data_IF_456611406031
#
_entry.id   IF_456611406031
#
_cell.length_a   1.000
_cell.length_b   1.000
_cell.length_c   1.000
_cell.angle_alpha   90.00
_cell.angle_beta   90.00
_cell.angle_gamma   90.00
#
_symmetry.space_group_name_H-M   'P 1'
#
loop_
_entity.id
_entity.type
_entity.pdbx_description
1 polymer ?
#
# COMPACT_ATOMS: atom_id res chain seq x y z
N UNK A 1 35.57 49.34 55.29
CA UNK A 1 35.80 48.11 54.39
C UNK A 1 35.61 48.23 53.34
N UNK A 2 37.07 48.01 52.98
CA UNK A 2 37.51 47.27 51.95
C UNK A 2 36.98 46.41 51.00
N UNK A 3 36.94 46.94 49.63
CA UNK A 3 38.03 46.44 48.70
C UNK A 3 38.02 45.21 48.19
N UNK A 4 37.49 44.58 46.95
CA UNK A 4 38.48 44.77 45.61
C UNK A 4 37.54 44.64 44.00
N UNK A 5 38.27 45.76 43.35
CA UNK A 5 37.78 45.92 41.69
C UNK A 5 38.91 45.78 41.32
N UNK A 6 39.38 45.81 39.88
CA UNK A 6 38.59 45.25 38.79
C UNK A 6 39.47 44.30 37.56
N UNK A 7 38.76 43.95 36.62
CA UNK A 7 39.68 44.22 34.89
C UNK A 7 39.57 43.26 34.14
N UNK A 8 38.89 43.29 33.11
CA UNK A 8 39.14 42.88 31.45
C UNK A 8 40.69 42.87 31.02
N UNK A 9 41.57 42.16 29.97
CA UNK A 9 42.06 42.80 28.88
C UNK A 9 42.39 40.96 28.08
N UNK A 10 41.78 41.17 26.71
CA UNK A 10 41.61 40.47 25.51
C UNK A 10 43.72 40.49 25.06
N UNK A 11 43.69 39.30 24.64
CA UNK A 11 45.04 39.38 23.48
C UNK A 11 44.58 38.91 22.26
N UNK A 12 44.94 39.05 21.22
CA UNK A 12 44.93 38.48 19.97
C UNK A 12 46.80 38.43 19.44
N UNK A 13 46.74 37.21 18.36
CA UNK A 13 47.84 37.15 17.60
C UNK A 13 47.28 36.17 16.26
N UNK A 14 46.51 36.16 15.32
CA UNK A 14 47.67 36.63 14.58
C UNK A 14 48.92 35.67 13.72
N UNK A 15 49.50 34.57 12.92
CA UNK A 15 48.95 35.32 11.32
C UNK A 15 48.44 34.34 10.12
N UNK A 16 48.42 34.62 9.59
CA UNK A 16 48.47 34.16 8.16
C UNK A 16 49.45 34.88 7.33
N UNK A 17 49.85 35.05 6.11
CA UNK A 17 49.49 33.78 4.96
C UNK A 17 50.67 33.51 4.54
N UNK A 18 50.50 32.17 3.54
CA UNK A 18 51.57 32.57 2.15
C UNK A 18 50.91 31.20 1.27
N UNK A 19 50.79 31.95 -0.28
CA UNK A 19 50.40 31.29 -1.34
C UNK A 19 51.49 30.74 -2.06
N UNK A 20 51.85 29.65 -2.51
CA UNK A 20 52.31 29.22 -4.01
C UNK A 20 51.49 27.55 -4.67
N UNK A 21 51.14 27.48 -5.94
CA UNK A 21 51.50 28.05 -6.93
C UNK A 21 52.20 26.62 -7.79
N UNK A 22 51.96 25.85 -8.08
CA UNK A 22 52.64 25.24 -9.44
C UNK A 22 52.05 23.43 -9.30
N UNK A 23 51.25 23.83 -10.23
CA UNK A 23 51.08 23.19 -11.61
C UNK A 23 52.35 22.39 -11.88
N UNK A 24 52.10 20.88 -12.44
CA UNK A 24 52.65 20.66 -12.98
C UNK A 24 52.27 19.65 -14.39
N UNK A 25 51.71 19.34 -15.33
CA UNK A 25 51.54 18.65 -16.07
C UNK A 25 52.13 17.57 -16.74
N UNK A 26 52.05 16.64 -16.96
CA UNK A 26 52.38 15.38 -17.87
C UNK A 26 51.52 14.12 -18.29
N UNK A 27 50.59 14.38 -19.03
CA UNK A 27 50.51 14.06 -20.65
C UNK A 27 50.44 12.34 -20.42
N UNK A 28 49.29 11.95 -20.85
CA UNK A 28 48.79 10.92 -21.95
C UNK A 28 49.80 9.89 -22.13
N UNK A 29 49.17 8.26 -22.38
CA UNK A 29 49.71 7.60 -23.35
C UNK A 29 47.75 6.74 -23.07
N UNK A 30 46.76 6.54 -24.21
CA UNK A 30 46.03 5.88 -24.37
C UNK A 30 46.46 4.25 -24.60
N UNK A 31 45.36 3.40 -24.01
CA UNK A 31 44.94 2.31 -24.92
C UNK A 31 44.04 1.69 -24.30
N UNK A 32 42.43 1.89 -25.95
CA UNK A 32 41.63 1.34 -25.90
C UNK A 32 41.34 0.17 -25.91
N UNK A 33 40.42 -0.81 -25.74
CA UNK A 33 39.45 -1.68 -25.89
C UNK A 33 38.02 -1.89 -25.86
N UNK A 34 37.21 -1.71 -26.94
CA UNK A 34 35.79 -1.55 -27.06
C UNK A 34 35.64 -3.37 -28.00
N UNK A 35 34.98 -4.05 -27.13
CA UNK A 35 33.86 -4.97 -27.97
C UNK A 35 32.86 -4.65 -27.95
N UNK A 36 32.22 -4.39 -28.79
CA UNK A 36 31.68 -4.75 -30.51
C UNK A 36 30.76 -5.92 -30.23
N UNK A 37 29.62 -5.95 -30.38
CA UNK A 37 28.59 -6.89 -31.02
C UNK A 37 28.91 -7.88 -32.57
N UNK A 38 28.43 -9.02 -32.43
CA UNK A 38 28.17 -9.46 -33.87
C UNK A 38 26.81 -9.70 -34.03
N UNK A 39 26.14 -9.48 -34.62
CA UNK A 39 24.33 -9.75 -35.14
C UNK A 39 25.23 -10.56 -36.52
N UNK A 40 24.36 -11.57 -36.78
CA UNK A 40 24.11 -12.22 -38.25
C UNK A 40 22.55 -12.75 -38.26
N UNK A 41 22.13 -12.08 -39.03
CA UNK A 41 20.86 -12.53 -40.21
C UNK A 41 21.03 -12.91 -41.95
N UNK A 42 20.38 -13.79 -41.65
CA UNK A 42 19.84 -14.58 -43.16
C UNK A 42 18.50 -15.39 -43.03
N UNK A 43 17.45 -15.33 -43.97
CA UNK A 43 16.07 -15.81 -44.30
C UNK A 43 16.70 -16.60 -45.67
N UNK A 44 15.50 -16.97 -46.00
CA UNK A 44 14.27 -17.44 -46.39
C UNK A 44 14.07 -19.02 -46.69
N UNK A 45 13.01 -19.75 -46.55
CA UNK A 45 12.05 -20.44 -48.10
C UNK A 45 12.16 -22.12 -47.51
N UNK A 46 10.68 -22.47 -46.91
CA UNK A 46 10.50 -23.79 -47.78
C UNK A 46 9.29 -24.46 -46.66
N UNK A 47 8.66 -25.28 -46.64
CA UNK A 47 8.54 -26.18 -45.68
C UNK A 47 7.48 -26.94 -47.08
N UNK A 48 6.88 -28.36 -47.00
CA UNK A 48 6.48 -29.53 -45.95
C UNK A 48 6.90 -31.09 -46.51
N UNK A 49 6.08 -31.93 -45.21
CA UNK A 49 6.22 -33.25 -45.67
C UNK A 49 7.04 -34.09 -45.55
N UNK A 50 7.02 -34.82 -44.09
CA UNK A 50 6.67 -36.39 -44.23
C UNK A 50 6.10 -36.91 -43.19
N UNK A 51 4.80 -37.59 -42.78
CA UNK A 51 4.83 -38.31 -41.84
C UNK A 51 5.29 -39.43 -42.07
N UNK A 52 6.02 -40.07 -40.79
CA UNK A 52 6.20 -41.45 -40.49
C UNK A 52 5.63 -42.06 -39.59
N UNK A 53 4.12 -43.12 -39.16
CA UNK A 53 4.23 -43.37 -38.55
C UNK A 53 4.59 -44.06 -37.81
N UNK A 54 5.38 -44.04 -36.04
CA UNK A 54 5.67 -45.01 -35.04
C UNK A 54 4.59 -44.90 -33.47
N UNK A 55 3.66 -45.93 -33.99
CA UNK A 55 3.66 -47.27 -33.42
C UNK A 55 3.28 -46.93 -31.67
N UNK A 56 2.23 -46.58 -30.58
CA UNK A 56 2.23 -46.53 -29.47
C UNK A 56 3.01 -47.80 -28.86
N UNK A 57 3.85 -47.54 -28.05
CA UNK A 57 3.51 -48.72 -27.45
C UNK A 57 3.34 -48.28 -25.85
N UNK A 58 2.26 -48.60 -25.36
CA UNK A 58 1.74 -48.26 -24.04
C UNK A 58 2.82 -49.74 -23.36
N UNK A 59 3.22 -48.84 -22.44
CA UNK A 59 4.06 -49.64 -21.23
C UNK A 59 3.43 -49.02 -19.46
N UNK A 60 2.61 -49.96 -19.34
CA UNK A 60 2.34 -49.27 -18.02
C UNK A 60 3.21 -49.15 -16.81
N UNK A 61 3.77 -47.95 -16.32
CA UNK A 61 4.22 -48.13 -15.17
C UNK A 61 3.14 -47.17 -14.34
N UNK A 62 3.40 -47.57 -13.21
CA UNK A 62 2.67 -47.15 -11.92
C UNK A 62 3.33 -45.57 -11.88
N UNK A 63 2.35 -44.38 -12.15
CA UNK A 63 3.21 -42.89 -12.17
C UNK A 63 1.61 -42.31 -11.60
N UNK A 64 0.76 -42.99 -10.55
CA UNK A 64 -0.13 -42.05 -9.70
C UNK A 64 0.36 -41.59 -8.46
N UNK A 65 1.86 -41.76 -7.80
CA UNK A 65 2.20 -41.11 -7.06
C UNK A 65 3.08 -40.03 -6.91
N UNK A 66 3.87 -39.68 -7.89
CA UNK A 66 4.32 -38.88 -8.20
C UNK A 66 3.62 -37.12 -8.44
N UNK A 67 2.29 -37.03 -9.16
CA UNK A 67 1.48 -36.04 -9.44
C UNK A 67 0.28 -35.80 -8.30
N UNK A 68 0.98 -36.69 -6.86
CA UNK A 68 0.23 -36.37 -5.66
C UNK A 68 1.43 -35.77 -5.00
N UNK A 69 2.93 -35.77 -5.52
CA UNK A 69 4.02 -35.67 -5.02
C UNK A 69 4.46 -34.01 -5.25
N UNK A 70 4.44 -34.24 -6.38
CA UNK A 70 4.20 -32.49 -7.10
C UNK A 70 3.67 -31.38 -6.86
N UNK A 71 1.77 -31.85 -6.07
CA UNK A 71 1.10 -31.08 -6.12
C UNK A 71 0.87 -30.32 -4.96
N UNK A 72 1.84 -31.49 -4.19
CA UNK A 72 2.71 -31.28 -2.36
C UNK A 72 3.67 -30.58 -2.46
N UNK A 73 4.51 -30.76 -3.43
CA UNK A 73 5.72 -29.93 -3.37
C UNK A 73 5.29 -28.19 -3.80
N UNK A 74 4.49 -28.34 -4.87
CA UNK A 74 3.94 -26.81 -5.41
C UNK A 74 3.01 -25.97 -4.33
N UNK A 75 2.42 -26.84 -3.67
CA UNK A 75 1.69 -26.40 -2.65
C UNK A 75 2.30 -25.91 -1.64
N UNK A 76 3.35 -26.54 -1.58
CA UNK A 76 5.12 -26.29 -0.16
C UNK A 76 5.86 -25.10 -0.96
N UNK A 77 6.20 -25.18 -2.26
CA UNK A 77 7.15 -23.73 -2.03
C UNK A 77 6.19 -22.35 -2.70
N UNK A 78 4.99 -22.70 -3.01
CA UNK A 78 4.25 -21.45 -2.35
C UNK A 78 3.58 -20.71 -1.41
N UNK A 79 3.96 -21.92 -0.25
CA UNK A 79 3.76 -21.78 1.03
C UNK A 79 4.95 -20.62 1.81
N UNK A 80 6.13 -20.58 1.03
CA UNK A 80 6.56 -20.28 1.83
C UNK A 80 7.15 -18.82 1.05
N UNK A 81 6.47 -18.21 0.13
CA UNK A 81 6.04 -16.62 0.04
C UNK A 81 4.66 -16.21 0.85
N UNK A 82 3.68 -16.80 1.21
CA UNK A 82 2.81 -16.62 1.72
C UNK A 82 2.92 -15.77 3.89
N UNK A 83 2.15 -14.55 3.25
CA UNK A 83 2.52 -13.62 5.07
C UNK A 83 1.85 -14.45 5.75
N UNK A 84 2.72 -14.73 7.11
CA UNK A 84 2.33 -15.64 8.29
C UNK A 84 0.72 -15.88 8.76
N UNK A 85 0.17 -14.06 8.59
CA UNK A 85 -1.41 -14.00 8.66
C UNK A 85 -2.15 -14.68 7.51
N UNK A 86 -1.77 -14.98 6.82
CA UNK A 86 -2.82 -15.95 5.39
C UNK A 86 -3.39 -16.91 6.67
N UNK A 87 -2.15 -17.29 7.15
CA UNK A 87 -2.44 -18.64 7.67
C UNK A 87 -4.11 -18.72 8.66
N UNK A 88 -5.05 -19.55 8.89
CA UNK A 88 -6.18 -19.52 10.36
C UNK A 88 -5.91 -19.49 11.18
N UNK A 89 -5.87 -18.40 12.04
CA UNK A 89 -5.55 -18.40 13.61
C UNK A 89 -4.58 -17.94 13.81
N UNK A 90 -3.49 -17.17 12.92
CA UNK A 90 -2.26 -16.55 13.24
C UNK A 90 -2.03 -15.44 14.74
N UNK A 91 -1.86 -15.52 15.32
CA UNK A 91 -1.76 -14.94 16.68
C UNK A 91 -2.49 -14.05 16.63
N UNK A 92 -3.95 -14.33 17.20
CA UNK A 92 -4.97 -13.81 17.57
C UNK A 92 -6.23 -13.18 16.46
N UNK A 93 -5.86 -13.80 14.91
CA UNK A 93 -6.63 -14.48 14.26
C UNK A 93 -8.20 -15.08 14.46
N UNK A 94 -8.41 -15.05 15.35
CA UNK A 94 -9.63 -15.55 15.97
C UNK A 94 -10.88 -16.07 14.74
N UNK A 95 -11.22 -15.05 13.86
CA UNK A 95 -12.43 -14.70 13.12
C UNK A 95 -12.24 -15.73 11.74
N UNK A 96 -10.76 -15.86 11.44
CA UNK A 96 -9.90 -16.71 10.05
C UNK A 96 -9.89 -18.32 10.83
N UNK A 97 -10.04 -18.61 12.22
CA UNK A 97 -9.83 -19.84 12.96
C UNK A 97 -11.93 -20.66 12.92
N UNK A 98 -12.40 -19.66 12.76
CA UNK A 98 -14.07 -20.21 12.57
C UNK A 98 -14.55 -21.04 11.27
N UNK A 99 -15.21 -21.65 11.52
CA UNK A 99 -16.37 -22.27 10.11
C UNK A 99 -16.27 -20.92 9.41
N UNK A 100 -16.99 -21.45 8.31
CA UNK A 100 -17.22 -20.44 6.87
C UNK A 100 -17.81 -19.66 7.37
N UNK A 101 -19.32 -20.68 7.62
CA UNK A 101 -20.27 -19.66 8.08
C UNK A 101 -20.21 -18.50 9.26
N UNK A 102 -19.55 -19.17 10.41
CA UNK A 102 -19.11 -17.69 11.27
C UNK A 102 -18.33 -16.65 10.79
N UNK A 103 -17.43 -17.28 9.83
CA UNK A 103 -16.62 -15.64 8.89
C UNK A 103 -17.61 -15.26 8.25
N UNK A 104 -18.17 -15.61 7.07
CA UNK A 104 -19.13 -14.88 6.52
C UNK A 104 -20.31 -13.86 7.09
N UNK A 105 -20.76 -15.04 8.40
CA UNK A 105 -21.87 -14.05 9.31
C UNK A 105 -20.95 -12.72 10.06
N UNK A 106 -19.93 -12.57 10.45
CA UNK A 106 -19.12 -11.95 11.11
C UNK A 106 -18.39 -10.88 10.02
N UNK A 107 -17.97 -11.10 9.10
CA UNK A 107 -17.62 -10.27 7.90
C UNK A 107 -18.80 -9.00 6.88
N UNK A 108 -20.23 -10.37 6.94
CA UNK A 108 -20.74 -9.75 6.07
C UNK A 108 -21.39 -8.05 7.54
N UNK A 109 -21.80 -8.90 8.55
CA UNK A 109 -21.94 -8.03 9.90
C UNK A 109 -21.39 -6.74 9.80
N UNK A 110 -19.77 -6.52 9.33
CA UNK A 110 -18.69 -5.44 9.89
C UNK A 110 -19.10 -4.54 8.75
N UNK A 111 -19.43 -5.11 7.20
CA UNK A 111 -19.87 -4.20 6.19
C UNK A 111 -21.23 -3.70 6.19
N UNK A 112 -22.31 -4.32 7.00
CA UNK A 112 -23.15 -3.83 7.42
C UNK A 112 -23.21 -2.48 8.30
N UNK A 113 -22.57 -2.69 9.37
CA UNK A 113 -22.14 -1.80 10.25
C UNK A 113 -21.15 -0.66 10.11
N UNK A 114 -20.19 -0.97 9.40
CA UNK A 114 -19.51 0.03 8.03
C UNK A 114 -20.31 1.06 7.25
N UNK A 115 -21.62 0.06 6.64
CA UNK A 115 -22.42 0.82 5.96
C UNK A 115 -23.46 2.00 7.05
N UNK A 116 -24.11 1.20 7.82
CA UNK A 116 -24.94 1.91 8.28
C UNK A 116 -24.51 2.95 9.12
N UNK A 117 -23.08 3.06 9.86
CA UNK A 117 -22.35 4.22 10.42
C UNK A 117 -22.24 5.28 9.49
N UNK A 118 -21.47 4.74 8.73
CA UNK A 118 -20.87 5.82 7.67
C UNK A 118 -22.46 6.73 7.16
N UNK A 119 -23.54 5.81 6.46
CA UNK A 119 -24.41 6.98 6.68
C UNK A 119 -25.37 7.77 7.28
N UNK A 120 -25.14 6.87 8.60
CA UNK A 120 -25.50 7.77 9.79
C UNK A 120 -24.90 9.26 10.14
N UNK A 121 -23.16 8.73 9.64
CA UNK A 121 -22.33 9.85 9.99
C UNK A 121 -22.46 11.04 9.10
N UNK A 122 -22.50 10.89 7.68
CA UNK A 122 -23.01 11.73 6.60
C UNK A 122 -24.47 12.09 6.69
N UNK A 123 -25.65 11.25 6.84
CA UNK A 123 -26.87 11.86 6.62
C UNK A 123 -27.12 13.23 8.44
N UNK A 124 -26.69 12.45 9.38
CA UNK A 124 -27.23 12.56 10.92
C UNK A 124 -26.02 13.53 11.50
N UNK A 125 -24.77 12.89 11.48
CA UNK A 125 -24.10 13.41 12.45
C UNK A 125 -22.90 14.80 11.83
N UNK A 126 -22.95 14.65 10.40
CA UNK A 126 -22.13 15.78 9.79
C UNK A 126 -23.13 17.44 9.83
N UNK A 127 -24.35 16.99 9.54
CA UNK A 127 -25.22 18.21 9.88
C UNK A 127 -25.59 18.71 11.40
N UNK A 128 -25.41 17.74 11.85
CA UNK A 128 -25.59 17.93 13.27
C UNK A 128 -24.83 18.70 14.21
N UNK A 129 -23.21 18.65 13.42
CA UNK A 129 -22.06 18.86 14.03
C UNK A 129 -21.79 20.35 13.33
N UNK A 130 -22.62 20.59 12.31
CA UNK A 130 -22.35 21.78 11.94
C UNK A 130 -23.41 22.72 12.60
N UNK A 131 -24.73 22.62 12.78
CA UNK A 131 -25.26 23.05 13.68
C UNK A 131 -25.15 23.41 14.89
N UNK A 132 -23.76 22.24 15.44
CA UNK A 132 -23.61 23.02 17.58
C UNK A 132 -22.51 24.02 16.84
N UNK A 133 -21.58 23.60 15.95
CA UNK A 133 -20.20 23.94 16.02
C UNK A 133 -19.80 25.45 15.45
N UNK A 134 -19.74 26.67 15.96
CA UNK A 134 -19.55 28.11 15.75
C UNK A 134 -19.26 28.35 14.06
N UNK A 135 -19.94 28.65 13.53
CA UNK A 135 -20.08 28.89 11.78
C UNK A 135 -18.44 29.30 11.37
N UNK A 136 -17.88 30.30 11.87
CA UNK A 136 -16.46 30.53 11.57
C UNK A 136 -15.17 29.49 12.23
N UNK A 137 -15.74 28.40 13.04
CA UNK A 137 -15.19 27.48 13.15
C UNK A 137 -14.74 26.21 12.26
N UNK A 138 -16.47 25.90 11.92
CA UNK A 138 -16.87 24.70 11.30
C UNK A 138 -16.10 25.29 9.73
N UNK A 139 -16.58 26.50 9.59
CA UNK A 139 -16.00 27.37 7.71
C UNK A 139 -14.05 27.04 7.69
N UNK A 140 -13.63 27.37 8.86
CA UNK A 140 -12.55 27.25 9.12
C UNK A 140 -11.83 25.78 8.87
N UNK A 141 -12.27 24.77 9.67
CA UNK A 141 -12.14 23.54 9.45
C UNK A 141 -12.77 22.89 8.07
N UNK A 142 -13.39 23.18 7.06
CA UNK A 142 -13.73 22.88 5.93
C UNK A 142 -12.77 23.25 5.16
N UNK A 143 -12.41 24.36 5.22
CA UNK A 143 -11.44 24.67 3.93
C UNK A 143 -9.62 23.65 4.23
N UNK A 144 -9.70 22.77 5.57
CA UNK A 144 -8.52 22.18 5.83
C UNK A 144 -8.90 20.46 5.26
N UNK A 145 -10.63 20.55 4.59
CA UNK A 145 -10.58 19.22 4.30
C UNK A 145 -10.31 18.48 3.40
N UNK A 146 -9.76 19.29 1.96
CA UNK A 146 -9.15 19.24 0.37
C UNK A 146 -7.73 18.74 1.08
N UNK A 147 -6.95 18.93 2.10
CA UNK A 147 -5.69 18.70 2.58
C UNK A 147 -5.54 16.62 2.87
N UNK A 148 -6.86 16.27 2.82
CA UNK A 148 -7.20 14.85 3.33
C UNK A 148 -6.26 14.05 1.79
N UNK A 149 -6.62 14.63 0.88
CA UNK A 149 -5.82 14.60 -0.54
C UNK A 149 -3.99 14.06 -0.31
N UNK A 150 -4.03 14.54 0.61
CA UNK A 150 -2.24 14.63 0.81
C UNK A 150 -2.08 13.36 1.13
N UNK A 151 -2.79 13.09 2.36
CA UNK A 151 -2.74 11.41 2.86
C UNK A 151 -3.09 10.55 2.11
N UNK A 152 -4.05 10.90 0.79
CA UNK A 152 -3.90 9.74 0.00
C UNK A 152 -3.15 9.91 -1.02
N UNK A 153 -2.39 11.02 -1.43
CA UNK A 153 -1.34 10.94 -2.22
C UNK A 153 0.21 10.25 -1.34
N UNK A 154 0.01 10.04 -0.29
CA UNK A 154 1.37 9.80 0.65
C UNK A 154 0.66 7.84 0.78
N UNK A 155 -0.48 7.54 1.23
CA UNK A 155 -0.90 6.57 0.91
C UNK A 155 -0.66 5.79 -0.12
N UNK A 156 -1.15 6.11 -1.65
CA UNK A 156 -0.88 6.02 -2.99
C UNK A 156 0.67 5.53 -3.08
N UNK A 157 1.19 6.26 -3.09
CA UNK A 157 3.17 6.39 -2.98
C UNK A 157 3.64 5.12 -1.95
N UNK A 158 3.00 4.74 -0.69
CA UNK A 158 3.39 3.81 -0.10
C UNK A 158 3.13 2.49 -0.49
N UNK A 159 2.11 1.88 -1.70
CA UNK A 159 1.23 1.45 -2.51
C UNK A 159 2.70 0.40 -3.36
N UNK A 160 3.35 1.61 -3.67
CA UNK A 160 4.62 1.54 -4.46
C UNK A 160 5.94 0.94 -3.72
N UNK A 161 5.87 1.91 -2.58
CA UNK A 161 7.59 2.10 -1.84
C UNK A 161 7.54 0.69 -1.01
N UNK A 162 6.43 0.26 -0.38
CA UNK A 162 6.28 -0.89 0.99
C UNK A 162 5.46 -2.13 -0.08
N UNK A 163 6.01 -2.77 -1.19
CA UNK A 163 5.10 -3.43 -1.72
C UNK A 163 4.54 -4.76 -1.45
N UNK A 164 5.34 -5.36 -0.52
CA UNK A 164 4.60 -6.58 0.15
C UNK A 164 4.51 -6.62 1.24
N UNK A 165 4.30 -5.18 2.04
CA UNK A 165 3.06 -4.43 2.92
C UNK A 165 1.86 -4.50 2.70
N UNK A 166 2.01 -4.07 1.85
CA UNK A 166 0.49 -3.73 1.06
C UNK A 166 -0.34 -5.47 0.15
N UNK A 167 0.56 -5.99 -0.13
CA UNK A 167 0.29 -7.28 -1.23
C UNK A 167 -0.18 -8.22 0.30
N UNK A 168 0.18 -8.29 1.08
CA UNK A 168 0.02 -9.10 2.41
C UNK A 168 -1.93 -8.60 3.07
N UNK A 169 -1.92 -7.77 3.03
CA UNK A 169 -3.43 -7.35 2.96
C UNK A 169 -4.26 -7.62 2.17
N UNK A 170 -4.19 -8.01 0.69
CA UNK A 170 -5.08 -8.27 0.22
C UNK A 170 -5.35 -9.73 0.42
N UNK A 171 -6.94 -9.75 0.73
CA UNK A 171 -7.34 -10.96 0.89
C UNK A 171 -7.12 -11.98 0.07
N UNK A 172 -6.78 -13.14 0.31
CA UNK A 172 -6.29 -14.75 -0.47
C UNK A 172 -7.39 -14.60 -1.10
N UNK A 173 -7.54 -16.05 -2.14
CA UNK A 173 -8.37 -16.71 -2.56
C UNK A 173 -9.35 -17.05 -1.85
N UNK A 174 -10.34 -17.27 -2.13
CA UNK A 174 -11.49 -17.71 -0.68
C UNK A 174 -11.32 -17.63 1.01
N UNK A 175 -10.76 -16.55 0.57
CA UNK A 175 -10.69 -15.66 2.59
C UNK A 175 -12.25 -15.43 2.84
N UNK A 176 -12.77 -15.35 3.93
CA UNK A 176 -14.23 -15.27 4.51
C UNK A 176 -15.34 -16.37 4.35
N UNK A 177 -14.48 -17.27 4.74
CA UNK A 177 -15.54 -18.68 4.54
C UNK A 177 -15.87 -18.80 2.53
N UNK A 178 -14.65 -18.35 1.79
CA UNK A 178 -14.81 -18.61 0.50
C UNK A 178 -15.80 -17.39 -0.04
N UNK A 179 -16.26 -16.29 0.65
CA UNK A 179 -16.53 -15.50 -0.48
C UNK A 179 -16.48 -14.45 -1.21
N UNK A 180 -14.82 -14.56 -0.49
CA UNK A 180 -13.56 -13.31 -1.20
C UNK A 180 -12.95 -14.08 -2.73
N UNK A 181 -13.69 -14.12 -4.01
CA UNK A 181 -13.09 -14.79 -5.05
C UNK A 181 -12.83 -13.19 -6.28
N UNK A 182 -11.94 -12.37 -5.88
CA UNK A 182 -11.34 -11.47 -6.74
C UNK A 182 -10.47 -12.14 -7.57
N UNK A 183 -10.46 -12.11 -9.09
CA UNK A 183 -9.61 -12.32 -10.07
C UNK A 183 -8.20 -11.55 -10.36
N UNK A 184 -7.19 -11.86 -10.40
CA UNK A 184 -6.18 -10.78 -10.76
C UNK A 184 -5.11 -10.96 -9.71
N UNK A 185 -3.87 -10.53 -9.71
CA UNK A 185 -2.77 -10.87 -8.68
C UNK A 185 -2.96 -9.78 -7.60
N UNK A 186 -2.61 -9.87 -6.89
CA UNK A 186 -2.20 -9.07 -5.11
C UNK A 186 -1.54 -7.59 -5.79
N UNK A 187 -0.67 -8.19 -6.29
CA UNK A 187 0.44 -6.65 -6.89
C UNK A 187 -0.32 -6.00 -7.62
N UNK A 188 -0.88 -6.23 -8.88
CA UNK A 188 -2.51 -5.73 -9.86
C UNK A 188 -3.03 -4.52 -9.14
N UNK A 189 -4.15 -5.45 -8.00
CA UNK A 189 -4.84 -4.30 -7.31
C UNK A 189 -3.88 -3.64 -6.39
N UNK A 190 -3.39 -3.58 -5.72
CA UNK A 190 -2.17 -2.66 -4.70
C UNK A 190 -1.72 -1.57 -5.81
N UNK A 191 -1.20 -2.22 -6.71
CA UNK A 191 -0.63 -1.06 -7.75
C UNK A 191 -1.85 0.13 -8.51
N UNK A 192 -2.62 -0.69 -8.87
CA UNK A 192 -4.19 -0.13 -9.44
C UNK A 192 -5.06 0.93 -8.10
N UNK A 193 -5.11 0.37 -6.91
CA UNK A 193 -5.36 0.82 -5.73
C UNK A 193 -4.40 2.51 -5.85
N UNK A 194 -3.16 1.71 -5.63
CA UNK A 194 -2.30 2.99 -5.32
C UNK A 194 -2.32 4.56 -6.60
N UNK A 195 -2.35 3.80 -8.07
CA UNK A 195 -2.67 4.63 -8.67
C UNK A 195 -3.74 5.85 -8.32
N UNK A 196 -4.47 4.71 -8.03
CA UNK A 196 -6.18 5.23 -8.12
C UNK A 196 -5.88 6.36 -7.03
N UNK A 197 -5.18 6.56 -5.95
CA UNK A 197 -5.17 7.47 -4.42
C UNK A 197 -4.33 7.78 -4.82
N UNK A 198 -3.07 8.13 -5.66
CA UNK A 198 -2.60 9.57 -6.00
C UNK A 198 -2.96 10.35 -7.03
N UNK A 199 -3.87 9.88 -7.84
CA UNK A 199 -4.49 11.09 -9.09
C UNK A 199 -5.66 11.78 -8.04
N UNK A 200 -6.43 10.93 -7.01
CA UNK A 200 -7.64 11.14 -6.81
C UNK A 200 -7.14 12.32 -5.47
N UNK A 201 -6.05 11.98 -4.88
CA UNK A 201 -5.53 12.93 -3.32
C UNK A 201 -4.75 14.14 -4.37
N UNK A 202 -3.92 14.04 -5.81
CA UNK A 202 -3.96 15.17 -6.69
C UNK A 202 -5.34 15.72 -6.68
N UNK A 203 -6.36 15.13 -7.03
CA UNK A 203 -7.47 15.98 -7.61
C UNK A 203 -8.02 16.79 -6.39
N UNK A 204 -8.35 16.12 -5.38
CA UNK A 204 -8.82 16.28 -4.17
C UNK A 204 -8.10 17.87 -3.75
N UNK A 205 -6.95 17.97 -3.80
CA UNK A 205 -6.06 18.86 -3.35
C UNK A 205 -6.03 19.92 -4.41
N UNK A 206 -7.15 20.15 -5.42
CA UNK A 206 -6.65 20.74 -6.33
C UNK A 206 -7.96 22.05 -5.59
N UNK A 207 -9.07 21.36 -4.82
CA UNK A 207 -9.94 22.78 -3.97
C UNK A 207 -8.87 23.27 -3.34
N UNK A 208 -8.09 23.57 -2.94
CA UNK A 208 -6.97 24.17 -2.00
C UNK A 208 -7.11 25.30 -2.49
N UNK A 209 -6.43 25.21 -3.86
CA UNK A 209 -6.30 26.25 -4.89
C UNK A 209 -7.78 27.05 -5.32
N UNK A 210 -8.68 25.97 -5.81
CA UNK A 210 -9.58 26.78 -6.57
C UNK A 210 -11.12 25.65 -6.02
N UNK A 211 -11.46 26.81 -4.93
CA UNK A 211 -12.89 25.67 -3.93
C UNK A 211 -13.69 25.10 -4.80
N UNK A 212 -13.51 25.48 -5.98
CA UNK A 212 -15.00 25.32 -6.71
C UNK A 212 -14.68 24.48 -7.62
N UNK A 213 -13.06 23.63 -8.01
CA UNK A 213 -12.70 22.48 -8.71
C UNK A 213 -13.69 21.37 -9.18
N UNK A 214 -14.42 21.34 -10.31
CA UNK A 214 -15.53 20.09 -10.23
C UNK A 214 -14.67 18.63 -10.46
N UNK A 215 -13.48 18.88 -10.97
CA UNK A 215 -12.28 17.86 -10.81
C UNK A 215 -12.25 17.23 -9.63
N UNK A 216 -12.01 18.53 -8.46
CA UNK A 216 -11.47 18.53 -6.94
C UNK A 216 -13.01 17.44 -6.35
N UNK A 217 -14.06 17.83 -6.68
CA UNK A 217 -15.05 17.36 -5.90
C UNK A 217 -15.70 16.13 -6.74
N UNK A 218 -15.13 15.37 -8.00
CA UNK A 218 -15.23 14.44 -8.67
C UNK A 218 -13.63 12.99 -7.96
N UNK A 219 -13.01 14.38 -7.78
CA UNK A 219 -12.16 13.17 -7.12
C UNK A 219 -12.26 12.26 -5.94
N UNK A 220 -12.56 13.84 -4.90
CA UNK A 220 -13.30 13.31 -3.71
C UNK A 220 -14.31 12.57 -3.35
N UNK A 221 -14.80 11.90 -4.50
CA UNK A 221 -16.05 11.31 -4.60
C UNK A 221 -15.59 10.15 -4.73
N UNK A 222 -14.60 9.94 -6.09
CA UNK A 222 -13.56 8.51 -6.45
C UNK A 222 -12.99 8.15 -5.60
N UNK A 223 -12.64 8.89 -4.46
CA UNK A 223 -11.40 8.42 -3.68
C UNK A 223 -12.43 7.66 -2.18
N UNK A 224 -13.56 8.40 -2.39
CA UNK A 224 -14.83 7.44 -1.09
C UNK A 224 -15.22 6.30 -1.96
N UNK A 225 -15.58 6.51 -3.27
CA UNK A 225 -15.45 5.06 -3.85
C UNK A 225 -14.52 4.09 -3.62
N UNK A 226 -13.13 4.51 -3.48
CA UNK A 226 -12.16 3.52 -3.93
C UNK A 226 -12.23 2.98 -2.61
N UNK A 227 -12.23 4.17 -1.25
CA UNK A 227 -12.08 3.18 -0.01
C UNK A 227 -13.22 2.40 0.43
N UNK A 228 -14.33 2.72 -0.03
CA UNK A 228 -15.21 1.60 -0.34
C UNK A 228 -14.88 0.61 -0.40
N UNK A 229 -14.84 0.43 -2.00
CA UNK A 229 -13.88 -0.65 -2.93
C UNK A 229 -12.75 -1.54 -2.08
N UNK A 230 -11.87 -0.88 -0.98
CA UNK A 230 -10.74 -1.74 -0.41
C UNK A 230 -11.31 -1.74 0.81
N UNK A 231 -12.45 -1.39 1.55
CA UNK A 231 -12.74 -2.05 2.82
C UNK A 231 -12.20 -3.54 3.06
N UNK A 232 -12.68 -4.64 1.74
CA UNK A 232 -12.18 -6.05 1.96
C UNK A 232 -10.99 -6.25 2.85
N UNK A 233 -9.55 -5.20 2.37
CA UNK A 233 -9.01 -5.27 2.65
C UNK A 233 -8.53 -5.31 4.13
N UNK A 234 -9.68 -3.83 4.77
CA UNK A 234 -9.46 -3.60 6.48
C UNK A 234 -9.77 -4.31 6.93
N UNK A 235 -10.97 -5.17 6.50
CA UNK A 235 -11.70 -6.11 7.26
C UNK A 235 -10.91 -7.42 7.30
N UNK A 236 -10.01 -7.93 5.96
CA UNK A 236 -9.05 -9.03 6.34
C UNK A 236 -8.17 -8.72 7.24
N UNK A 237 -7.29 -7.62 7.13
CA UNK A 237 -6.68 -7.42 8.44
C UNK A 237 -7.17 -7.18 9.66
N UNK A 238 -8.66 -7.17 10.11
CA UNK A 238 -8.90 -7.41 11.06
C UNK A 238 -9.42 -9.24 11.02
N UNK A 239 -9.92 -9.80 10.50
CA UNK A 239 -9.94 -11.54 10.43
C UNK A 239 -9.03 -11.88 10.23
N UNK A 240 -7.99 -11.84 9.70
CA UNK A 240 -6.60 -12.57 9.73
C UNK A 240 -5.29 -11.70 11.05
N UNK A 241 -5.58 -10.89 11.24
CA UNK A 241 -4.85 -10.07 12.03
C UNK A 241 -3.60 -9.29 11.30
N UNK A 242 -3.81 -9.79 10.42
CA UNK A 242 -2.54 -8.70 8.95
C UNK A 242 -2.36 -6.90 9.81
N UNK A 243 -1.12 -6.84 9.90
CA UNK A 243 -0.52 -5.90 10.59
C UNK A 243 -0.54 -4.92 9.61
N UNK A 244 -0.20 -5.13 8.69
CA UNK A 244 0.02 -4.31 6.99
C UNK A 244 1.24 -3.77 6.66
N UNK A 245 1.57 -2.66 5.99
CA UNK A 245 2.96 -2.17 5.97
C UNK A 245 3.46 -1.70 7.41
N UNK A 246 4.64 -2.59 7.33
CA UNK A 246 5.56 -2.51 8.60
C UNK A 246 6.59 -1.90 7.90
N UNK A 247 7.39 -1.05 8.80
CA UNK A 247 8.83 -1.17 8.78
C UNK A 247 9.66 -2.13 8.75
N UNK A 248 10.75 -1.86 7.99
CA UNK A 248 12.17 -3.19 7.86
C UNK A 248 12.37 -3.82 9.41
N UNK A 249 12.57 -2.66 10.09
CA UNK A 249 12.78 -3.19 11.98
C UNK A 249 11.68 -3.17 12.72
N UNK A 250 11.18 -3.87 11.90
CA UNK A 250 9.60 -3.99 12.81
C UNK A 250 9.67 -5.25 14.19
N UNK A 251 9.18 -4.82 15.16
CA UNK A 251 9.22 -5.62 16.54
C UNK A 251 8.22 -6.82 16.70
N UNK A 252 7.78 -7.93 17.17
CA UNK A 252 7.24 -9.00 17.09
C UNK A 252 5.90 -8.33 17.99
N UNK A 253 5.65 -7.20 18.28
CA UNK A 253 4.63 -6.46 18.50
C UNK A 253 3.90 -6.14 17.96
N UNK A 254 4.55 -5.50 16.94
CA UNK A 254 3.98 -4.44 15.44
C UNK A 254 3.27 -5.38 14.42
N UNK A 255 3.35 -7.00 14.52
CA UNK A 255 3.32 -7.94 13.96
C UNK A 255 1.66 -8.53 14.59
N UNK A 256 1.38 -7.69 15.17
CA UNK A 256 -0.13 -8.68 16.01
C UNK A 256 -1.14 -6.70 15.97
N UNK A 257 -1.72 -6.48 15.25
CA UNK A 257 -3.04 -5.76 16.12
C UNK A 257 -3.68 -6.72 17.30
N UNK A 258 -3.96 -5.15 18.19
CA UNK A 258 -5.06 -5.57 19.35
C UNK A 258 -6.61 -5.07 19.01
N UNK A 259 -7.70 -5.78 19.70
CA UNK A 259 -9.07 -5.68 19.43
C UNK A 259 -8.99 -3.86 19.31
N UNK A 260 -8.80 -2.83 20.09
CA UNK A 260 -8.69 -1.90 20.06
C UNK A 260 -8.02 -0.80 18.76
N UNK A 261 -7.10 -1.10 18.58
CA UNK A 261 -6.99 -0.93 17.56
C UNK A 261 -7.09 -1.24 15.67
N UNK A 262 -8.04 -2.76 15.56
CA UNK A 262 -8.74 -2.85 14.83
C UNK A 262 -10.33 -2.08 14.79
N UNK A 263 -10.63 -1.31 15.84
CA UNK A 263 -11.66 -0.94 16.26
C UNK A 263 -11.91 0.42 15.87
N UNK A 264 -10.33 0.92 16.19
CA UNK A 264 -9.94 2.26 15.72
C UNK A 264 -9.66 2.31 13.80
N UNK A 265 -9.00 1.52 13.50
CA UNK A 265 -9.03 1.38 12.07
C UNK A 265 -10.55 1.49 11.09
N UNK A 266 -11.19 0.98 12.11
CA UNK A 266 -12.89 0.71 11.93
C UNK A 266 -13.50 2.20 11.78
N UNK A 267 -13.47 2.37 13.07
CA UNK A 267 -14.01 4.45 13.20
C UNK A 267 -13.01 5.39 12.10
N UNK A 268 -11.61 4.72 11.71
CA UNK A 268 -10.79 6.05 10.84
C UNK A 268 -11.50 5.17 9.30
N UNK A 269 -11.69 4.61 9.17
CA UNK A 269 -12.39 4.03 7.92
C UNK A 269 -13.68 5.03 8.15
N UNK A 270 -14.64 4.97 8.67
CA UNK A 270 -15.58 5.85 8.62
C UNK A 270 -15.82 7.54 8.70
N UNK A 271 -14.59 8.11 9.16
CA UNK A 271 -14.37 8.93 9.44
C UNK A 271 -13.70 9.49 8.31
N UNK A 272 -13.14 8.81 7.46
CA UNK A 272 -12.45 9.33 6.06
C UNK A 272 -13.34 9.33 4.97
N UNK A 273 -14.51 8.28 5.04
CA UNK A 273 -15.75 8.32 4.20
C UNK A 273 -16.47 9.75 4.33
N UNK A 274 -16.86 9.65 5.73
CA UNK A 274 -17.47 10.89 6.23
C UNK A 274 -16.98 12.01 5.56
N UNK A 275 -15.94 12.23 5.56
CA UNK A 275 -14.80 13.57 5.32
C UNK A 275 -14.92 13.80 3.73
N UNK A 276 -14.48 12.80 3.12
CA UNK A 276 -15.13 12.60 1.57
C UNK A 276 -15.86 12.98 1.02
N UNK A 277 -17.06 12.36 1.59
CA UNK A 277 -18.65 12.66 1.38
C UNK A 277 -19.28 14.40 1.60
N UNK A 278 -18.31 14.77 2.53
CA UNK A 278 -18.32 15.84 2.84
C UNK A 278 -17.91 17.31 1.70
N UNK A 279 -16.35 16.78 1.53
CA UNK A 279 -15.63 17.27 0.56
C UNK A 279 -16.15 17.20 -0.80
N UNK A 280 -17.25 16.19 -1.38
CA UNK A 280 -17.31 16.18 -2.61
C UNK A 280 -18.73 16.35 -2.72
N UNK A 281 -19.60 16.73 -1.71
CA UNK A 281 -20.64 17.29 -1.32
C UNK A 281 -20.63 18.96 -1.07
N UNK A 282 -19.77 19.33 -0.65
CA UNK A 282 -19.81 20.57 0.18
C UNK A 282 -19.72 21.73 -1.03
#
# INVERSE_FOLDING_TARGET
MRAFSPTVTLTRRKDSPSSSSRSAKCTTTTTTTKACLTTTRTHPFSAPLKASHRRLHIRATNDDDDSKKARKEEDKEDNSLSSPWAQPGYKGAWVSQQDDRTQILVVVSIWIGLCLLTYVSCAKVGPFVEELVPDFVFQFSKRTWPLLGLTYVLAGAAHFALPEGFDAMVPHENAFGGLWKLPGSKRFHVNWTGACEIVGGLGTLSLVVDPNSSLGKVSAFALFALTLAVTPANTYMFTNNSPGPLPPDATEEMMVLTPPQHFARGLLQVFLLTMLWGVATG
#
